data_IF_745593890502
#
_entry.id   IF_745593890502
#
_cell.length_a   1.000
_cell.length_b   1.000
_cell.length_c   1.000
_cell.angle_alpha   90.00
_cell.angle_beta   90.00
_cell.angle_gamma   90.00
#
_symmetry.space_group_name_H-M   'P 1'
#
loop_
_entity.id
_entity.type
_entity.pdbx_description
1 polymer ?
#
# COMPACT_ATOMS: atom_id res chain seq x y z
N UNK A 1 10.20 -15.91 0.15
CA UNK A 1 9.70 -13.80 -0.31
C UNK A 1 9.92 -13.76 1.28
N UNK A 2 11.05 -12.45 1.39
CA UNK A 2 10.93 -12.12 2.79
C UNK A 2 10.02 -12.15 3.45
N UNK A 3 9.29 -11.80 5.06
CA UNK A 3 8.22 -11.94 5.92
C UNK A 3 8.31 -10.85 6.44
N UNK A 4 8.19 -9.27 5.93
CA UNK A 4 8.05 -8.30 6.72
C UNK A 4 6.86 -8.25 7.90
N UNK A 5 7.54 -8.08 9.34
CA UNK A 5 6.66 -7.72 10.38
C UNK A 5 7.13 -6.48 10.84
N UNK A 6 5.97 -5.51 10.91
CA UNK A 6 6.03 -4.24 11.16
C UNK A 6 4.91 -3.81 12.75
N UNK A 7 4.82 -2.70 13.58
CA UNK A 7 4.36 -2.24 14.44
C UNK A 7 3.23 -1.37 14.00
N UNK A 8 1.74 -1.13 14.48
CA UNK A 8 0.88 -0.31 13.82
C UNK A 8 0.06 0.19 14.80
N UNK A 9 -0.55 1.35 15.17
CA UNK A 9 -1.46 1.65 16.14
C UNK A 9 -2.68 0.90 15.79
N UNK A 10 -3.14 -0.08 17.29
CA UNK A 10 -4.55 -0.68 17.49
C UNK A 10 -5.48 -0.05 16.70
N UNK A 11 -5.75 1.48 17.11
CA UNK A 11 -7.01 1.98 16.32
C UNK A 11 -6.70 2.27 15.05
N UNK A 12 -5.31 2.47 14.24
CA UNK A 12 -5.34 2.33 12.58
C UNK A 12 -5.69 0.86 12.38
N UNK A 13 -5.32 0.13 12.76
CA UNK A 13 -5.73 -1.15 12.37
C UNK A 13 -6.77 -1.10 12.01
N UNK A 14 -7.71 -1.58 13.19
CA UNK A 14 -9.08 -1.27 13.12
C UNK A 14 -9.81 -0.49 12.13
N UNK A 15 -9.52 0.48 11.86
CA UNK A 15 -10.02 1.30 10.49
C UNK A 15 -9.51 0.99 9.18
N UNK A 16 -8.32 -0.20 8.95
CA UNK A 16 -7.91 -0.14 8.08
C UNK A 16 -8.86 -1.07 7.56
N UNK A 17 -8.88 -2.74 8.69
CA UNK A 17 -9.28 -3.56 8.67
C UNK A 17 -11.22 -3.04 8.18
N UNK A 18 -12.05 -2.25 8.33
CA UNK A 18 -13.58 -1.66 8.14
C UNK A 18 -12.88 -1.09 6.51
N UNK A 19 -12.13 -0.61 6.41
CA UNK A 19 -12.11 -0.11 4.85
C UNK A 19 -11.66 -1.09 3.59
N UNK A 20 -11.32 -2.43 4.21
CA UNK A 20 -10.41 -3.28 3.90
C UNK A 20 -12.34 -4.12 3.36
N UNK A 21 -12.95 -4.29 4.27
CA UNK A 21 -14.44 -5.16 4.51
C UNK A 21 -15.11 -4.06 3.52
N UNK A 22 -15.36 -3.04 3.79
CA UNK A 22 -16.17 -2.11 2.80
C UNK A 22 -15.25 -2.11 1.24
N UNK A 23 -14.18 -2.08 0.86
CA UNK A 23 -14.11 -2.44 -0.48
C UNK A 23 -14.17 -3.31 -1.33
N UNK A 24 -13.99 -4.42 -0.23
CA UNK A 24 -14.37 -5.98 -0.80
C UNK A 24 -16.02 -6.17 -0.63
N UNK A 25 -16.51 -5.64 0.04
CA UNK A 25 -18.37 -5.25 -0.13
C UNK A 25 -18.62 -4.79 -1.81
N UNK A 26 -17.62 -3.78 -1.85
CA UNK A 26 -18.20 -2.45 -2.97
C UNK A 26 -17.50 -3.93 -4.59
N UNK A 27 -16.85 -4.97 -4.08
CA UNK A 27 -15.95 -5.29 -5.32
C UNK A 27 -14.71 -4.57 -5.59
N UNK A 28 -14.53 -3.73 -4.93
CA UNK A 28 -13.07 -3.32 -5.90
C UNK A 28 -12.36 -3.76 -5.00
N UNK A 29 -12.00 -5.12 -4.18
CA UNK A 29 -11.34 -6.05 -3.64
C UNK A 29 -11.66 -7.08 -3.55
N UNK A 30 -10.45 -8.01 -3.82
CA UNK A 30 -10.69 -9.60 -4.14
C UNK A 30 -11.26 -10.29 -2.74
N UNK A 31 -12.53 -10.54 -2.62
CA UNK A 31 -13.22 -11.38 -1.93
C UNK A 31 -12.60 -11.95 -0.20
N UNK A 32 -11.62 -12.71 -0.95
CA UNK A 32 -10.64 -13.67 -0.32
C UNK A 32 -9.33 -12.65 -0.36
N UNK A 33 -9.05 -11.62 -0.67
CA UNK A 33 -7.73 -11.28 -0.42
C UNK A 33 -7.64 -11.11 0.90
N UNK A 34 -5.59 -11.51 1.29
CA UNK A 34 -5.44 -11.34 2.40
C UNK A 34 -5.26 -9.55 3.19
N UNK A 35 -5.19 -9.49 4.35
CA UNK A 35 -4.71 -7.71 4.71
C UNK A 35 -3.07 -7.75 4.13
N UNK A 36 -2.35 -9.11 4.14
CA UNK A 36 -0.96 -9.30 3.88
C UNK A 36 -0.63 -8.76 1.87
N UNK A 37 -1.49 -9.17 1.26
CA UNK A 37 -1.93 -9.03 0.29
C UNK A 37 -2.05 -7.56 -0.62
N UNK A 38 -3.06 -6.84 0.40
CA UNK A 38 -3.44 -5.58 0.37
C UNK A 38 -2.32 -4.79 0.72
N UNK A 39 -1.74 -5.28 1.61
CA UNK A 39 -0.52 -4.12 2.06
C UNK A 39 0.72 -3.97 1.02
N UNK A 40 0.49 -5.77 0.61
CA UNK A 40 1.97 -5.88 -0.55
C UNK A 40 1.36 -5.01 -1.61
N UNK A 41 0.10 -4.90 -1.77
CA UNK A 41 0.28 -4.46 -3.37
C UNK A 41 -0.20 -2.75 -3.25
N UNK A 42 -0.45 -2.06 -1.86
CA UNK A 42 -0.25 -1.10 -1.72
C UNK A 42 1.23 -0.40 -1.89
N UNK A 43 2.19 -1.24 -1.13
CA UNK A 43 3.63 -0.72 -1.39
C UNK A 43 4.46 -0.72 -2.47
N UNK A 44 3.83 -1.69 -3.40
CA UNK A 44 3.87 -2.44 -4.73
C UNK A 44 3.61 -0.66 -5.46
N UNK A 45 2.43 -0.63 -5.54
CA UNK A 45 1.97 0.74 -6.21
C UNK A 45 2.22 2.15 -5.52
N UNK A 46 2.70 2.30 -4.35
CA UNK A 46 3.29 3.27 -3.81
C UNK A 46 5.06 3.85 -4.70
N UNK A 47 5.48 2.54 -4.41
CA UNK A 47 7.43 2.64 -4.94
C UNK A 47 7.28 2.43 -6.62
N UNK A 48 6.18 2.44 -7.03
CA UNK A 48 6.09 2.18 -8.93
C UNK A 48 5.73 3.65 -9.29
N UNK A 49 4.79 4.04 -8.67
CA UNK A 49 4.23 5.61 -8.43
C UNK A 49 5.21 6.59 -8.14
N UNK A 50 6.00 6.55 -6.94
CA UNK A 50 7.17 7.16 -6.75
C UNK A 50 8.24 7.31 -7.42
N UNK A 51 8.89 5.84 -8.46
CA UNK A 51 9.70 5.77 -9.03
C UNK A 51 9.72 6.51 -10.67
N UNK A 52 8.32 6.75 -10.92
CA UNK A 52 7.43 7.24 -12.30
C UNK A 52 7.61 8.72 -12.02
N UNK A 53 7.75 9.42 -10.38
CA UNK A 53 7.87 10.83 -9.85
C UNK A 53 9.10 11.52 -10.20
N UNK A 54 10.08 10.63 -9.97
CA UNK A 54 11.48 10.74 -9.69
C UNK A 54 12.46 10.80 -10.92
N UNK A 55 12.54 10.98 -12.16
CA UNK A 55 13.26 10.58 -13.27
C UNK A 55 13.18 12.30 -13.84
N UNK A 56 13.56 13.49 -12.84
CA UNK A 56 14.48 14.88 -13.43
C UNK A 56 15.27 15.20 -13.38
N UNK A 57 16.18 14.79 -13.83
CA UNK A 57 17.77 15.43 -13.22
C UNK A 57 17.85 16.55 -13.26
N UNK A 58 17.55 17.32 -13.00
CA UNK A 58 18.13 18.89 -12.73
C UNK A 58 19.19 19.16 -12.55
N UNK A 59 20.21 19.27 -13.57
CA UNK A 59 21.33 19.73 -13.46
C UNK A 59 20.89 21.11 -13.54
N UNK A 60 21.65 21.83 -12.48
CA UNK A 60 22.26 22.76 -12.43
C UNK A 60 23.69 23.39 -11.69
N UNK A 61 24.73 23.09 -11.99
CA UNK A 61 25.49 23.84 -11.73
C UNK A 61 25.97 25.30 -11.87
N UNK A 62 26.03 26.01 -11.06
CA UNK A 62 26.87 26.89 -10.57
C UNK A 62 27.26 27.51 -9.11
#
# INVERSE_FOLDING_TARGET
>A
MPTPSFQIDEELLDEFDEVIFQKKAAGELPRDASRSDILRQLVEEYVEGNRNSSLTPTATAD
#
